data_IF_418530733087
#
_entry.id   IF_418530733087
#
_cell.length_a   1.000
_cell.length_b   1.000
_cell.length_c   1.000
_cell.angle_alpha   90.00
_cell.angle_beta   90.00
_cell.angle_gamma   90.00
#
_symmetry.space_group_name_H-M   'P 1'
#
loop_
_entity.id
_entity.type
_entity.pdbx_description
1 polymer ?
#
# COMPACT_ATOMS: atom_id res chain seq x y z
N UNK A 1 36.04 0.24 14.17
CA UNK A 1 34.37 0.71 13.75
C UNK A 1 33.72 -0.36 13.33
N UNK A 2 33.06 -1.15 13.98
CA UNK A 2 32.38 -2.76 13.68
C UNK A 2 31.20 -2.05 13.41
N UNK A 3 31.34 -2.00 11.33
CA UNK A 3 29.74 -1.72 10.97
C UNK A 3 28.93 -3.12 10.90
N UNK A 4 28.05 -2.97 12.02
CA UNK A 4 27.20 -4.37 11.91
C UNK A 4 26.58 -4.46 10.60
N UNK A 5 26.92 -5.77 10.00
CA UNK A 5 26.10 -5.70 8.98
C UNK A 5 24.15 -5.70 8.55
N UNK A 6 24.09 -5.11 7.71
CA UNK A 6 22.54 -4.21 7.84
C UNK A 6 21.38 -5.65 8.17
N UNK A 7 20.74 -5.85 9.10
CA UNK A 7 19.94 -6.94 9.28
C UNK A 7 18.99 -7.23 8.63
N UNK A 8 18.66 -5.96 7.99
CA UNK A 8 17.19 -5.88 6.64
C UNK A 8 17.95 -5.03 5.17
N UNK A 9 17.74 -5.98 4.04
CA UNK A 9 17.81 -5.26 3.03
C UNK A 9 17.03 -4.68 2.41
N UNK A 10 17.59 -3.21 3.29
CA UNK A 10 16.31 -2.08 2.93
C UNK A 10 17.39 -0.73 2.08
N UNK A 11 16.70 -0.79 0.96
CA UNK A 11 17.40 0.64 0.02
C UNK A 11 16.13 1.44 -0.06
N UNK A 12 16.53 2.52 0.57
CA UNK A 12 15.85 3.69 0.88
C UNK A 12 15.29 4.21 -0.48
N UNK A 13 16.42 3.86 -1.32
CA UNK A 13 16.09 5.18 -2.48
C UNK A 13 15.52 4.39 -3.38
N UNK A 14 15.68 2.97 -3.79
CA UNK A 14 15.17 2.11 -4.45
C UNK A 14 13.73 2.37 -3.69
N UNK A 15 13.19 2.06 -2.70
CA UNK A 15 11.81 2.20 -1.99
C UNK A 15 11.31 3.46 -2.10
N UNK A 16 11.84 4.32 -2.70
CA UNK A 16 11.25 5.46 -2.45
C UNK A 16 10.68 5.95 -4.06
N UNK A 17 11.87 5.26 -4.98
CA UNK A 17 11.17 5.11 -6.41
C UNK A 17 9.97 4.67 -6.87
N UNK A 18 9.98 3.10 -5.74
CA UNK A 18 8.59 2.43 -5.95
C UNK A 18 7.72 2.99 -5.17
N UNK A 19 7.59 3.42 -4.15
CA UNK A 19 6.38 4.53 -3.13
C UNK A 19 5.96 5.18 -4.87
N UNK A 20 7.03 6.35 -4.91
CA UNK A 20 6.66 7.39 -5.98
C UNK A 20 5.94 7.01 -7.19
N UNK A 21 6.24 5.43 -7.69
CA UNK A 21 5.24 4.66 -8.88
C UNK A 21 4.04 4.47 -8.60
N UNK A 22 3.74 4.19 -7.29
CA UNK A 22 2.91 3.58 -6.80
C UNK A 22 1.92 4.76 -6.11
N UNK A 23 2.68 5.80 -6.19
CA UNK A 23 1.36 7.08 -5.49
C UNK A 23 1.03 7.67 -7.00
N UNK A 24 2.22 7.44 -8.08
CA UNK A 24 1.47 8.05 -9.38
C UNK A 24 0.52 7.25 -10.27
N UNK A 25 0.41 5.97 -9.93
CA UNK A 25 -0.77 4.66 -10.52
C UNK A 25 -2.17 4.98 -9.56
N UNK A 26 -1.78 5.18 -8.18
CA UNK A 26 -3.02 5.12 -7.60
C UNK A 26 -3.49 6.62 -7.70
N UNK A 27 -3.11 7.71 -7.89
CA UNK A 27 -3.60 9.32 -8.28
C UNK A 27 -4.15 9.20 -9.87
N UNK A 28 -3.92 8.20 -10.98
CA UNK A 28 -4.36 7.96 -12.02
C UNK A 28 -5.64 6.75 -12.13
N UNK A 29 -5.48 5.83 -11.27
CA UNK A 29 -6.75 5.31 -10.76
C UNK A 29 -7.76 6.25 -10.51
N UNK A 30 -7.82 6.91 -9.20
CA UNK A 30 -8.07 7.81 -8.46
C UNK A 30 -8.73 9.33 -9.36
N UNK A 31 -8.30 9.20 -10.42
CA UNK A 31 -8.83 10.30 -11.49
C UNK A 31 -9.56 10.03 -12.65
N UNK A 32 -9.15 8.55 -12.98
CA UNK A 32 -10.23 8.08 -13.82
C UNK A 32 -11.72 7.80 -12.99
N UNK A 33 -11.65 7.43 -11.85
CA UNK A 33 -12.79 6.54 -11.19
C UNK A 33 -13.62 7.87 -10.93
N UNK A 34 -12.93 9.25 -10.50
CA UNK A 34 -13.22 10.34 -9.97
C UNK A 34 -14.28 10.70 -11.93
N UNK A 35 -13.19 11.10 -12.93
CA UNK A 35 -13.99 11.28 -14.35
C UNK A 35 -15.38 10.26 -14.38
N UNK A 36 -15.13 8.65 -14.42
CA UNK A 36 -16.54 8.25 -14.76
C UNK A 36 -17.52 8.91 -13.61
N UNK A 37 -17.47 8.95 -12.51
CA UNK A 37 -18.38 9.21 -11.44
C UNK A 37 -19.22 10.57 -11.98
N UNK A 38 -18.35 11.59 -12.40
CA UNK A 38 -18.81 12.80 -12.61
C UNK A 38 -19.67 12.57 -13.96
N UNK A 39 -18.85 11.92 -14.96
CA UNK A 39 -19.33 11.90 -16.77
C UNK A 39 -20.38 11.35 -16.40
N UNK A 40 -20.93 10.01 -16.45
CA UNK A 40 -21.58 9.07 -16.71
C UNK A 40 -22.86 8.93 -15.53
N UNK A 41 -23.53 9.07 -16.21
CA UNK A 41 -25.52 9.26 -15.63
C UNK A 41 -25.69 7.86 -15.46
N UNK A 42 -26.24 7.22 -14.48
CA UNK A 42 -26.78 5.95 -14.42
C UNK A 42 -27.95 6.18 -15.18
N UNK A 43 -27.86 5.88 -16.26
CA UNK A 43 -28.75 5.04 -17.42
C UNK A 43 -29.18 3.86 -16.96
N UNK A 44 -30.03 2.65 -18.06
CA UNK A 44 -30.95 1.96 -17.65
C UNK A 44 -29.73 0.58 -18.27
N UNK A 45 -28.69 1.28 -18.74
CA UNK A 45 -27.49 0.12 -19.41
C UNK A 45 -26.22 -0.25 -18.03
N UNK A 46 -26.15 0.31 -16.90
CA UNK A 46 -25.44 0.62 -15.99
C UNK A 46 -25.85 0.01 -14.46
N UNK A 47 -26.38 -0.59 -14.39
CA UNK A 47 -26.93 -0.93 -12.90
C UNK A 47 -26.43 -0.94 -11.45
N UNK A 48 -24.70 -0.96 -11.80
CA UNK A 48 -24.39 -1.10 -10.76
C UNK A 48 -23.89 -0.09 -9.93
N UNK A 49 -24.02 1.15 -10.48
CA UNK A 49 -24.02 2.59 -9.83
C UNK A 49 -24.78 2.86 -8.16
N UNK A 50 -25.55 1.72 -7.96
CA UNK A 50 -26.38 1.53 -6.72
C UNK A 50 -26.16 0.48 -6.32
N UNK A 51 -25.52 0.02 -5.54
CA UNK A 51 -25.46 -1.93 -4.55
C UNK A 51 -26.82 -1.91 -4.22
N UNK A 52 -27.91 -2.06 -4.52
CA UNK A 52 -28.69 -2.51 -3.48
C UNK A 52 -28.66 -3.78 -2.86
N UNK A 53 -28.03 -4.02 -1.55
CA UNK A 53 -28.27 -5.01 -0.90
C UNK A 53 -29.56 -6.12 -0.67
N UNK A 54 -29.62 -6.72 -0.88
CA UNK A 54 -30.88 -7.37 -1.16
C UNK A 54 -31.74 -7.45 0.01
N UNK A 55 -31.08 -7.26 1.08
CA UNK A 55 -31.51 -6.60 2.59
C UNK A 55 -31.26 -5.17 2.98
N UNK A 56 -30.07 -4.19 2.69
CA UNK A 56 -29.72 -3.36 3.04
C UNK A 56 -29.93 -1.79 2.56
N UNK A 57 -29.23 -0.80 2.64
CA UNK A 57 -29.10 0.48 2.50
C UNK A 57 -28.38 0.42 1.24
N UNK A 58 -29.09 1.12 0.36
CA UNK A 58 -27.86 1.43 -1.38
C UNK A 58 -26.52 2.06 -0.43
N UNK A 59 -25.24 1.42 -1.37
CA UNK A 59 -24.13 1.98 -0.57
C UNK A 59 -23.82 2.42 -1.72
N UNK A 60 -23.36 3.82 -1.84
CA UNK A 60 -23.24 5.06 -3.03
C UNK A 60 -21.49 4.34 -3.82
N UNK A 61 -21.28 4.50 -5.11
CA UNK A 61 -19.90 3.79 -5.51
C UNK A 61 -19.08 5.24 -5.09
N UNK A 62 -19.47 6.64 -4.75
CA UNK A 62 -18.64 7.15 -4.18
C UNK A 62 -17.72 7.08 -2.74
N UNK A 63 -18.93 6.22 -2.01
CA UNK A 63 -18.31 6.21 -0.60
C UNK A 63 -17.13 4.79 -1.25
N UNK A 64 -17.40 3.91 -1.98
CA UNK A 64 -16.34 2.96 -2.61
C UNK A 64 -14.94 3.35 -2.68
N UNK A 65 -15.36 3.89 -3.71
CA UNK A 65 -14.24 4.79 -4.46
C UNK A 65 -13.36 5.38 -3.56
N UNK A 66 -14.02 6.56 -2.72
CA UNK A 66 -13.47 7.49 -1.32
C UNK A 66 -12.89 6.01 -0.61
N UNK A 67 -13.07 5.26 -0.19
CA UNK A 67 -12.57 4.15 0.82
C UNK A 67 -11.54 3.53 0.42
N UNK A 68 -11.45 2.91 -1.10
CA UNK A 68 -10.83 1.97 -1.72
C UNK A 68 -9.52 2.13 -2.51
N UNK A 69 -9.90 3.72 -2.76
CA UNK A 69 -8.64 4.35 -3.83
C UNK A 69 -8.53 5.67 -3.34
N UNK A 70 -9.82 6.47 -2.57
CA UNK A 70 -9.29 7.74 -1.95
C UNK A 70 -8.30 7.64 -1.25
N UNK A 71 -8.42 7.05 0.27
CA UNK A 71 -7.62 6.60 1.44
C UNK A 71 -6.46 6.45 1.00
N UNK A 72 -6.22 5.34 0.33
CA UNK A 72 -4.98 4.57 0.22
C UNK A 72 -4.30 5.23 -0.69
N UNK A 73 -4.83 5.72 -1.77
CA UNK A 73 -3.76 7.37 -2.32
C UNK A 73 -3.25 8.09 -1.48
N UNK A 74 -4.21 8.50 -0.71
CA UNK A 74 -3.40 9.59 0.29
C UNK A 74 -2.32 9.44 1.43
N UNK A 75 -2.84 8.48 1.15
CA UNK A 75 -1.48 7.50 2.67
C UNK A 75 -0.38 6.93 1.91
N UNK A 76 -0.75 6.31 1.10
CA UNK A 76 0.77 6.41 0.01
C UNK A 76 1.14 7.72 -0.45
N UNK A 77 0.81 9.10 -0.44
CA UNK A 77 1.34 10.58 -1.53
C UNK A 77 1.73 10.98 0.04
N UNK A 78 1.14 10.60 1.55
CA UNK A 78 1.60 10.97 2.49
C UNK A 78 2.92 10.34 3.32
N UNK A 79 3.13 9.36 2.87
CA UNK A 79 4.38 7.79 2.93
C UNK A 79 5.47 9.08 1.52
N UNK A 80 5.55 9.52 0.96
CA UNK A 80 6.12 9.48 -0.18
C UNK A 80 6.61 11.29 0.24
N UNK A 81 5.50 11.90 0.94
CA UNK A 81 6.12 13.33 0.93
C UNK A 81 6.77 13.33 2.63
N UNK A 82 6.61 12.21 3.48
CA UNK A 82 7.13 12.14 4.51
C UNK A 82 8.31 11.20 4.58
N UNK A 83 9.12 10.82 3.72
CA UNK A 83 9.97 9.63 3.23
C UNK A 83 10.91 9.69 4.10
N UNK A 84 11.61 10.84 4.95
CA UNK A 84 12.17 10.98 5.82
C UNK A 84 12.25 10.53 7.30
N UNK A 85 11.03 10.92 7.68
CA UNK A 85 10.47 10.54 8.55
C UNK A 85 10.35 8.98 8.64
N UNK A 86 9.51 8.31 7.66
CA UNK A 86 8.97 7.09 7.29
C UNK A 86 10.68 5.72 7.67
N UNK A 87 11.21 6.63 6.82
CA UNK A 87 12.87 5.46 6.78
C UNK A 87 13.29 5.56 8.20
N UNK A 88 13.24 6.74 8.95
CA UNK A 88 13.74 6.50 10.17
C UNK A 88 12.84 5.63 11.28
N UNK A 89 11.88 5.66 11.01
CA UNK A 89 10.44 4.59 11.62
C UNK A 89 11.04 3.19 11.42
N UNK A 90 10.95 3.16 9.87
CA UNK A 90 11.57 1.24 9.89
C UNK A 90 12.61 1.38 10.11
N UNK A 91 14.08 2.26 10.54
CA UNK A 91 15.55 1.80 10.52
C UNK A 91 15.23 1.47 12.33
N UNK A 92 14.22 2.72 13.25
CA UNK A 92 14.11 2.71 14.61
C UNK A 92 13.05 1.05 14.67
N UNK A 93 12.44 0.81 14.63
CA UNK A 93 11.41 -0.17 14.14
C UNK A 93 12.15 -1.41 14.27
N UNK A 94 13.37 -1.80 13.01
CA UNK A 94 13.85 -2.55 12.39
C UNK A 94 14.78 -2.77 13.90
N UNK A 95 15.73 -2.01 14.08
CA UNK A 95 16.62 -2.08 15.58
C UNK A 95 15.93 -2.70 16.67
N UNK A 96 14.92 -2.37 16.80
CA UNK A 96 14.24 -3.11 18.31
C UNK A 96 13.42 -4.26 17.98
N UNK A 97 12.94 -4.35 16.52
CA UNK A 97 12.46 -6.07 16.48
C UNK A 97 13.84 -6.82 16.74
N UNK A 98 15.03 -6.96 16.16
CA UNK A 98 16.16 -7.05 16.10
C UNK A 98 17.05 -7.44 17.79
N UNK A 99 16.66 -6.38 18.31
CA UNK A 99 17.29 -6.27 19.68
C UNK A 99 16.29 -7.55 20.50
N UNK A 100 14.93 -7.38 20.26
CA UNK A 100 13.70 -8.66 20.95
C UNK A 100 14.27 -9.55 20.57
N UNK A 101 14.41 -10.11 19.06
CA UNK A 101 14.81 -11.18 18.67
C UNK A 101 16.13 -12.11 19.34
N UNK A 102 17.08 -10.90 19.59
CA UNK A 102 18.48 -11.65 19.66
C UNK A 102 18.19 -12.10 21.85
N UNK A 103 17.34 -11.26 22.49
CA UNK A 103 17.03 -11.23 23.76
C UNK A 103 16.35 -12.75 24.12
N UNK A 104 15.55 -13.05 23.20
CA UNK A 104 14.66 -14.29 22.99
C UNK A 104 15.11 -15.94 23.16
N UNK A 105 16.47 -15.61 21.95
CA UNK A 105 17.27 -16.51 21.55
C UNK A 105 18.62 -17.00 22.98
N UNK A 106 19.09 -16.18 23.73
CA UNK A 106 20.08 -16.07 24.28
C UNK A 106 20.63 -16.05 23.83
N UNK A 107 22.19 -16.26 24.80
CA UNK A 107 23.42 -15.48 25.06
C UNK A 107 24.64 -16.33 23.38
N UNK A 108 23.97 -17.52 23.36
CA UNK A 108 24.81 -18.62 22.30
C UNK A 108 24.34 -18.17 21.12
N UNK A 109 23.30 -17.37 20.30
CA UNK A 109 23.04 -16.75 18.99
C UNK A 109 23.95 -15.79 18.64
N UNK A 110 24.75 -14.78 19.75
CA UNK A 110 25.22 -13.49 19.31
C UNK A 110 26.52 -13.59 18.71
N UNK A 111 27.10 -14.87 19.15
CA UNK A 111 27.94 -15.26 18.16
C UNK A 111 28.33 -15.89 16.75
N UNK A 112 27.05 -15.79 16.36
CA UNK A 112 26.59 -16.72 14.82
C UNK A 112 26.38 -15.52 13.90
N UNK A 113 27.11 -15.70 12.74
CA UNK A 113 26.74 -14.55 11.88
C UNK A 113 25.26 -14.41 11.25
N UNK A 114 25.02 -13.82 11.07
CA UNK A 114 23.11 -13.81 11.16
C UNK A 114 22.59 -13.83 9.28
N UNK A 115 22.50 -15.18 9.47
CA UNK A 115 22.68 -15.88 8.15
C UNK A 115 20.92 -15.50 7.28
N UNK A 116 20.09 -14.57 7.97
CA UNK A 116 19.19 -14.31 7.66
C UNK A 116 19.20 -12.89 6.93
N UNK A 117 19.31 -12.16 6.00
CA UNK A 117 18.47 -10.70 5.53
C UNK A 117 17.43 -10.96 5.31
N UNK A 118 16.44 -10.33 6.14
CA UNK A 118 14.95 -10.09 5.64
C UNK A 118 15.22 -9.12 4.47
N UNK A 119 14.41 -9.54 3.65
CA UNK A 119 14.31 -9.27 2.19
C UNK A 119 13.02 -8.06 2.09
N UNK A 120 13.27 -6.92 2.97
CA UNK A 120 12.38 -5.78 2.97
C UNK A 120 11.87 -5.22 1.41
N UNK A 121 12.92 -4.51 1.04
CA UNK A 121 12.85 -4.29 -0.41
C UNK A 121 11.82 -5.23 -1.00
N UNK A 122 11.96 -6.36 -1.51
CA UNK A 122 10.92 -6.99 -1.51
C UNK A 122 8.94 -7.28 -1.25
N UNK A 123 9.48 -7.12 0.23
CA UNK A 123 8.09 -6.85 0.84
C UNK A 123 7.48 -5.92 0.76
N UNK A 124 8.20 -4.78 0.47
CA UNK A 124 7.33 -3.59 0.43
C UNK A 124 7.16 -3.46 -1.26
N UNK A 125 8.24 -3.67 -2.56
CA UNK A 125 7.49 -3.71 -3.53
C UNK A 125 6.42 -4.70 -3.90
N UNK A 126 5.96 -5.98 -2.63
CA UNK A 126 4.48 -6.52 -2.97
C UNK A 126 3.47 -5.95 -2.37
N UNK A 127 3.64 -4.86 -1.23
CA UNK A 127 2.96 -3.97 -0.84
C UNK A 127 2.13 -3.40 -1.25
N UNK A 128 3.41 -2.74 -1.94
CA UNK A 128 2.99 -0.95 -3.10
C UNK A 128 2.35 -2.07 -3.96
N UNK A 129 2.27 -3.17 -4.89
CA UNK A 129 1.75 -3.33 -5.83
C UNK A 129 0.33 -3.90 -5.61
N UNK A 130 0.29 -4.59 -4.29
CA UNK A 130 -0.83 -4.76 -3.63
C UNK A 130 -2.48 -3.79 -3.68
N UNK A 131 -1.61 -2.46 -2.99
CA UNK A 131 -1.99 -1.60 -3.02
C UNK A 131 -2.64 -0.74 -3.96
N UNK A 132 -1.72 -0.83 -5.48
CA UNK A 132 -1.84 -0.36 -6.33
C UNK A 132 -3.48 -1.00 -7.25
N UNK A 133 -3.19 -2.55 -6.42
CA UNK A 133 -3.98 -3.33 -7.54
C UNK A 133 -5.19 -2.95 -5.93
N UNK A 134 -5.51 -3.25 -5.14
CA UNK A 134 -6.33 -2.77 -4.28
C UNK A 134 -6.87 -1.38 -4.89
N UNK A 135 -6.22 -0.08 -5.37
CA UNK A 135 -6.86 1.11 -5.71
C UNK A 135 -7.68 1.24 -6.85
N UNK A 136 -7.38 -0.16 -8.15
CA UNK A 136 -8.03 -0.19 -9.04
C UNK A 136 -9.33 -1.01 -8.71
N UNK A 137 -9.50 -1.55 -7.64
CA UNK A 137 -10.92 -2.84 -7.41
C UNK A 137 -12.25 -1.66 -7.83
N UNK A 138 -12.57 -0.54 -7.62
CA UNK A 138 -13.48 0.43 -7.74
C UNK A 138 -13.82 0.78 -8.80
N UNK A 139 -12.67 0.42 -10.17
CA UNK A 139 -12.73 0.65 -11.62
C UNK A 139 -13.45 -0.49 -11.97
N UNK A 140 -13.21 -1.86 -11.70
CA UNK A 140 -13.74 -2.73 -11.69
C UNK A 140 -14.45 -3.34 -11.69
N UNK A 141 -15.56 -2.67 -10.57
CA UNK A 141 -16.47 -2.51 -10.13
C UNK A 141 -17.85 -1.92 -10.77
N UNK A 142 -17.07 -0.41 -11.36
CA UNK A 142 -17.84 0.32 -12.32
C UNK A 142 -17.88 -0.43 -14.03
N UNK A 143 -16.99 -0.81 -14.02
CA UNK A 143 -17.22 -1.46 -15.54
C UNK A 143 -17.60 -2.54 -15.80
N UNK A 144 -17.34 -3.88 -15.26
CA UNK A 144 -17.72 -5.18 -15.67
C UNK A 144 -19.26 -5.20 -15.54
N UNK A 145 -20.19 -4.46 -14.99
CA UNK A 145 -21.10 -5.31 -15.13
C UNK A 145 -22.00 -3.72 -16.43
N UNK A 146 -21.07 -3.13 -17.15
CA UNK A 146 -21.92 -2.44 -18.16
C UNK A 146 -20.99 -3.16 -19.15
N UNK A 147 -20.64 -4.54 -19.29
CA UNK A 147 -20.39 -5.45 -20.41
C UNK A 147 -21.50 -6.55 -20.56
#
# INVERSE_FOLDING_TARGET
>A
MNESEPIFDFDPDFCRKIAGWGAVICLAWLGIAICILALVHPGSQCPAWTIFAKNGQATSLWVIVGLFTGFPTIWICFIVFRWKGFTRMIYDSGADNYKRFLASKGLDYQNQPASYIFPLNSVFVVVIGLLCLFCSMPLWVMILPCF
#
